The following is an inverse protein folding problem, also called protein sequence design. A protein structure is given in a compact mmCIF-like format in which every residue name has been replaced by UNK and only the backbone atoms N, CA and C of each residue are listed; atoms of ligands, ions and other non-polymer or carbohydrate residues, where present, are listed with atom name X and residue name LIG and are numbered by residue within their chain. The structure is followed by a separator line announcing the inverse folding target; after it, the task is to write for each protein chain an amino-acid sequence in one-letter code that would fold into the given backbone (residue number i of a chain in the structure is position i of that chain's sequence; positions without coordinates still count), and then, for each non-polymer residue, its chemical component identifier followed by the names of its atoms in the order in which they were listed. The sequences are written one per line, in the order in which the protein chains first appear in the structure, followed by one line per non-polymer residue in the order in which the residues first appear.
data_IF_969084776412
#
_entry.id   IF_969084776412
#
_cell.length_a   1.000
_cell.length_b   1.000
_cell.length_c   1.000
_cell.angle_alpha   90.00
_cell.angle_beta   90.00
_cell.angle_gamma   90.00
#
_symmetry.space_group_name_H-M   'P 1'
#
loop_
_entity.id
_entity.type
_entity.pdbx_description
1 polymer ?
#
# COMPACT_ATOMS: atom_id res chain seq x y z
N UNK A 1 0.43 27.05 -18.70
CA UNK A 1 -0.31 25.54 -18.48
C UNK A 1 0.34 25.23 -17.06
N UNK A 2 1.89 25.07 -17.20
CA UNK A 2 2.53 24.16 -16.31
C UNK A 2 3.11 25.57 -15.31
N UNK A 3 3.23 25.37 -13.84
CA UNK A 3 4.01 25.50 -12.83
C UNK A 3 5.13 24.74 -12.45
N UNK A 4 5.84 25.79 -11.64
CA UNK A 4 7.23 24.76 -10.89
C UNK A 4 6.90 24.83 -9.50
N UNK A 5 6.27 23.75 -9.21
CA UNK A 5 6.16 23.24 -7.94
C UNK A 5 7.15 22.71 -7.36
N UNK A 6 7.57 22.27 -5.76
CA UNK A 6 8.47 21.99 -4.97
C UNK A 6 7.78 20.92 -4.34
N UNK A 7 8.08 19.65 -4.10
CA UNK A 7 8.17 18.44 -3.00
C UNK A 7 9.32 18.06 -2.44
N UNK A 8 9.57 17.74 -0.98
CA UNK A 8 10.47 17.44 -0.73
C UNK A 8 12.04 17.94 -1.28
N UNK A 9 12.46 17.40 -1.71
CA UNK A 9 14.15 18.61 -1.90
C UNK A 9 13.64 18.83 -3.50
N UNK A 10 12.82 18.28 -4.06
CA UNK A 10 12.84 18.37 -5.60
C UNK A 10 11.55 19.47 -5.74
N UNK A 11 12.00 19.83 -6.87
CA UNK A 11 11.46 21.25 -8.02
C UNK A 11 11.27 20.30 -9.48
N UNK A 12 10.08 20.78 -9.59
CA UNK A 12 9.24 20.37 -10.96
C UNK A 12 7.82 20.71 -11.73
N UNK A 13 8.16 21.22 -12.79
CA UNK A 13 7.09 21.70 -13.81
C UNK A 13 5.98 20.44 -13.56
N UNK A 14 4.85 20.98 -13.28
CA UNK A 14 3.46 20.25 -13.32
C UNK A 14 2.44 21.05 -13.76
N UNK A 15 1.50 20.46 -13.99
CA UNK A 15 0.05 21.20 -14.28
C UNK A 15 -0.33 22.30 -13.29
N UNK A 16 -0.81 23.31 -13.84
CA UNK A 16 -1.55 24.66 -12.66
C UNK A 16 -3.04 24.27 -12.54
N UNK A 17 -3.05 22.91 -11.26
CA UNK A 17 -4.21 22.53 -10.72
C UNK A 17 -5.72 23.21 -10.22
N UNK A 18 -5.39 25.12 -10.47
CA UNK A 18 -6.05 25.90 -10.50
C UNK A 18 -7.23 25.82 -11.79
N UNK A 19 -6.88 25.40 -13.10
CA UNK A 19 -7.48 25.23 -14.15
C UNK A 19 -8.53 24.14 -14.44
N UNK A 20 -8.16 22.95 -13.80
CA UNK A 20 -8.85 21.84 -13.26
C UNK A 20 -9.73 21.59 -12.38
N UNK A 21 -10.68 22.54 -11.96
CA UNK A 21 -11.66 22.01 -11.09
C UNK A 21 -13.07 22.02 -11.46
N UNK A 22 -13.73 21.09 -10.97
CA UNK A 22 -14.83 20.49 -11.38
C UNK A 22 -15.86 20.89 -9.59
N UNK A 23 -16.91 20.80 -9.73
CA UNK A 23 -17.67 21.10 -8.44
C UNK A 23 -17.07 21.94 -7.70
N UNK A 24 -16.12 22.74 -7.70
CA UNK A 24 -15.35 23.42 -6.33
C UNK A 24 -14.07 22.81 -6.08
N UNK A 25 -13.77 21.56 -6.49
CA UNK A 25 -12.95 20.21 -6.54
C UNK A 25 -11.66 20.44 -7.28
N UNK A 26 -10.61 20.15 -7.16
CA UNK A 26 -9.84 20.25 -8.01
C UNK A 26 -9.57 18.69 -8.54
N UNK A 27 -10.00 18.52 -9.92
CA UNK A 27 -9.54 17.36 -10.62
C UNK A 27 -8.57 16.73 -11.21
N UNK A 28 -7.10 16.36 -10.45
CA UNK A 28 -6.29 16.27 -11.25
C UNK A 28 -6.08 15.38 -12.72
N UNK A 29 -7.23 14.59 -12.68
CA UNK A 29 -7.10 13.48 -13.44
C UNK A 29 -7.43 14.27 -14.82
N UNK A 30 -8.20 15.55 -14.85
CA UNK A 30 -8.18 16.21 -15.99
C UNK A 30 -6.97 17.01 -16.36
N UNK A 31 -5.78 16.96 -15.97
CA UNK A 31 -5.08 17.94 -16.55
C UNK A 31 -4.24 16.83 -17.32
N UNK A 32 -3.26 17.77 -18.57
CA UNK A 32 -3.10 17.12 -19.62
C UNK A 32 -1.44 15.78 -19.02
N UNK A 33 -1.60 15.99 -18.12
CA UNK A 33 0.24 15.31 -17.31
C UNK A 33 -0.46 15.06 -15.81
N UNK A 34 -0.43 13.79 -14.86
CA UNK A 34 -1.21 13.37 -14.09
C UNK A 34 -0.03 14.11 -13.01
N UNK A 35 -0.47 14.71 -12.12
CA UNK A 35 0.44 15.28 -10.62
C UNK A 35 -1.18 15.05 -9.81
N UNK A 36 -0.75 14.52 -8.33
CA UNK A 36 -1.75 14.89 -7.36
C UNK A 36 -1.37 14.68 -5.96
N UNK A 37 -1.42 16.49 -5.96
CA UNK A 37 -0.83 16.83 -4.13
C UNK A 37 -1.12 16.00 -2.92
N UNK A 38 -2.55 15.74 -3.12
CA UNK A 38 -2.46 14.42 -1.99
C UNK A 38 -1.97 13.68 -1.95
N UNK A 39 -1.38 12.87 -3.02
CA UNK A 39 -0.31 12.09 -2.98
C UNK A 39 1.07 12.21 -2.55
N UNK A 40 1.53 13.23 -2.13
CA UNK A 40 2.42 13.63 -1.21
C UNK A 40 2.74 13.23 -0.34
N UNK A 41 2.18 12.64 0.54
CA UNK A 41 2.58 11.58 1.76
C UNK A 41 2.81 10.62 1.64
N UNK A 42 2.40 10.38 0.66
CA UNK A 42 2.56 8.06 0.04
C UNK A 42 3.80 8.57 -0.81
N UNK A 43 4.23 9.30 -1.42
CA UNK A 43 5.54 9.54 -1.74
C UNK A 43 6.78 9.81 -0.78
N UNK A 44 6.32 10.70 0.59
CA UNK A 44 7.14 10.56 1.06
C UNK A 44 7.79 9.28 2.41
N UNK A 45 6.41 8.31 2.39
CA UNK A 45 6.32 7.28 3.00
C UNK A 45 6.94 6.18 1.91
N UNK A 46 6.76 6.24 0.63
CA UNK A 46 7.89 5.46 -0.61
C UNK A 46 8.82 5.65 -0.24
N UNK A 47 9.59 7.45 -0.07
CA UNK A 47 10.95 7.29 -0.04
C UNK A 47 11.68 6.86 1.20
N UNK A 48 11.03 6.92 2.52
CA UNK A 48 11.31 6.54 3.53
C UNK A 48 12.01 5.19 3.47
N UNK A 49 10.80 4.05 3.24
CA UNK A 49 10.42 2.68 2.72
C UNK A 49 11.54 2.10 1.61
N UNK A 50 12.09 3.05 0.84
CA UNK A 50 13.21 2.73 -0.39
C UNK A 50 14.47 2.94 -0.06
N UNK A 51 14.79 3.77 1.07
CA UNK A 51 15.51 4.01 1.53
C UNK A 51 16.15 3.53 2.67
N UNK A 52 15.24 2.82 3.59
CA UNK A 52 15.23 1.59 4.73
C UNK A 52 15.65 0.63 3.83
N UNK A 53 14.91 -0.14 2.29
CA UNK A 53 15.81 -1.16 2.00
C UNK A 53 17.13 -1.09 1.58
N UNK A 54 17.17 0.05 0.64
CA UNK A 54 18.88 0.59 0.05
C UNK A 54 19.75 0.12 0.90
N UNK A 55 19.32 0.53 2.44
CA UNK A 55 20.64 0.80 3.14
C UNK A 55 20.98 -0.78 3.83
N UNK A 56 19.58 -1.62 3.92
CA UNK A 56 20.08 -3.38 4.12
C UNK A 56 20.56 -4.02 3.01
N UNK A 57 20.28 -3.28 1.75
CA UNK A 57 21.00 -4.65 0.89
C UNK A 57 22.49 -4.01 0.53
N UNK A 58 22.78 -3.08 1.43
CA UNK A 58 24.37 -1.92 0.66
C UNK A 58 24.02 -0.90 -0.72
N UNK A 59 23.06 -0.53 -0.76
CA UNK A 59 23.01 0.76 -1.60
C UNK A 59 22.87 0.16 -3.01
N UNK A 60 22.33 0.92 -4.38
CA UNK A 60 22.97 0.48 -5.77
C UNK A 60 21.62 0.29 -6.58
N UNK A 61 20.62 0.17 -6.24
CA UNK A 61 20.02 -1.00 -7.04
C UNK A 61 19.23 -0.45 -8.20
N UNK A 62 18.77 -0.61 -8.75
CA UNK A 62 17.68 -0.18 -10.25
C UNK A 62 16.47 -0.57 -9.88
N UNK A 63 15.77 1.03 -10.22
CA UNK A 63 13.98 0.72 -9.95
C UNK A 63 13.37 1.00 -11.66
N UNK A 64 12.15 0.17 -11.26
CA UNK A 64 11.14 0.02 -12.50
C UNK A 64 10.07 1.15 -12.16
N UNK A 65 9.65 2.27 -12.66
CA UNK A 65 8.90 3.09 -12.38
C UNK A 65 7.67 3.40 -13.15
N UNK A 66 6.81 2.57 -14.09
CA UNK A 66 5.99 2.55 -15.06
C UNK A 66 5.02 3.08 -14.97
N UNK A 67 4.85 4.42 -14.02
CA UNK A 67 3.56 5.03 -14.42
C UNK A 67 4.15 6.59 -13.69
N UNK A 68 4.99 7.52 -14.96
CA UNK A 68 5.99 8.49 -14.02
C UNK A 68 5.41 9.44 -14.01
N UNK A 69 3.75 9.64 -14.93
CA UNK A 69 3.73 11.30 -14.82
C UNK A 69 4.56 12.08 -15.06
N UNK A 70 4.68 13.15 -14.24
CA UNK A 70 5.27 14.48 -13.79
C UNK A 70 6.87 13.92 -14.03
N UNK A 71 7.09 12.91 -13.61
CA UNK A 71 8.48 12.06 -12.84
C UNK A 71 8.97 12.50 -11.50
N UNK A 72 8.40 13.09 -10.73
CA UNK A 72 8.06 13.69 -9.53
C UNK A 72 8.39 12.74 -8.27
N UNK A 73 8.14 11.36 -8.34
CA UNK A 73 8.41 10.00 -7.96
C UNK A 73 10.39 9.79 -8.24
N UNK A 74 10.32 9.47 -9.25
CA UNK A 74 11.32 9.08 -9.92
C UNK A 74 12.64 9.83 -9.34
N UNK A 75 12.18 11.36 -9.10
CA UNK A 75 13.38 11.97 -9.22
C UNK A 75 13.72 12.19 -7.50
N UNK A 76 12.49 12.21 -6.90
CA UNK A 76 12.57 12.07 -5.27
C UNK A 76 13.46 11.18 -4.95
N UNK A 77 13.26 9.84 -5.34
CA UNK A 77 13.73 8.43 -5.06
C UNK A 77 15.14 8.65 -5.59
N UNK A 78 15.63 8.97 -6.43
CA UNK A 78 17.28 9.63 -6.72
C UNK A 78 17.84 10.35 -5.23
N UNK A 79 17.13 11.33 -5.39
CA UNK A 79 17.49 12.35 -4.76
C UNK A 79 17.45 12.05 -3.13
N UNK A 80 16.40 12.03 -2.52
CA UNK A 80 16.19 12.03 -0.93
C UNK A 80 16.31 10.25 -0.19
N UNK A 81 16.35 9.27 -1.36
CA UNK A 81 16.40 7.72 -1.24
C UNK A 81 17.86 7.17 -1.31
N UNK A 82 18.51 7.40 -3.04
CA UNK A 82 20.03 6.79 -2.93
C UNK A 82 19.55 6.06 -4.05
N UNK A 83 18.79 5.67 -5.08
CA UNK A 83 18.06 4.67 -5.42
C UNK A 83 19.53 5.27 -7.12
N UNK A 84 20.15 4.43 -7.79
CA UNK A 84 21.48 4.31 -8.27
C UNK A 84 20.98 5.36 -10.10
N UNK A 85 20.02 3.83 -10.66
CA UNK A 85 19.17 4.58 -11.40
C UNK A 85 17.62 3.75 -11.99
N UNK A 86 17.27 4.46 -13.01
CA UNK A 86 15.30 4.31 -13.00
C UNK A 86 15.16 4.48 -14.08
N UNK A 87 14.31 3.36 -14.76
CA UNK A 87 13.82 3.27 -16.08
C UNK A 87 12.12 3.77 -15.07
N UNK A 88 11.95 4.89 -15.96
CA UNK A 88 10.78 5.95 -15.76
C UNK A 88 9.88 6.06 -16.99
N UNK A 89 8.64 4.46 -16.60
CA UNK A 89 8.00 5.07 -17.79
C UNK A 89 6.41 5.57 -17.88
N UNK A 90 6.23 6.08 -18.98
CA UNK A 90 4.84 7.05 -19.30
C UNK A 90 4.46 6.09 -20.50
N UNK A 91 2.60 5.82 -20.94
CA UNK A 91 1.98 5.77 -22.14
C UNK A 91 2.15 7.10 -23.03
N UNK A 92 1.79 7.88 -22.21
CA UNK A 92 1.80 9.12 -22.47
C UNK A 92 2.99 10.29 -23.16
N UNK A 93 2.84 10.62 -24.14
CA UNK A 93 3.88 11.39 -24.71
C UNK A 93 4.46 12.56 -24.12
N UNK A 94 3.32 13.53 -23.44
CA UNK A 94 3.26 14.74 -22.96
C UNK A 94 4.05 14.28 -21.16
N UNK A 95 3.44 13.53 -20.38
CA UNK A 95 4.12 13.11 -19.18
C UNK A 95 5.55 12.57 -19.49
N UNK A 96 5.90 11.91 -21.00
CA UNK A 96 7.04 11.38 -21.14
C UNK A 96 8.54 12.69 -21.37
N UNK A 97 7.80 14.09 -22.05
CA UNK A 97 8.41 14.99 -22.15
C UNK A 97 8.17 15.92 -21.14
N UNK A 98 7.32 16.08 -20.06
CA UNK A 98 7.49 16.74 -19.11
C UNK A 98 8.39 16.21 -17.76
N UNK A 99 8.10 14.62 -17.44
CA UNK A 99 9.07 13.93 -16.79
C UNK A 99 10.81 14.28 -17.26
N UNK A 100 10.70 14.30 -18.66
CA UNK A 100 12.48 14.22 -18.81
C UNK A 100 12.81 16.22 -18.77
N UNK A 101 11.86 16.79 -18.68
CA UNK A 101 12.36 17.99 -18.41
C UNK A 101 12.44 18.28 -17.38
N UNK A 102 11.67 17.77 -16.45
CA UNK A 102 12.09 17.28 -14.69
C UNK A 102 13.29 16.99 -14.28
N UNK A 103 13.63 15.66 -14.82
CA UNK A 103 14.82 15.01 -14.81
C UNK A 103 16.03 15.97 -15.05
N UNK A 104 16.18 16.90 -16.14
CA UNK A 104 16.82 17.79 -16.28
C UNK A 104 16.86 19.26 -15.62
N UNK A 105 15.85 19.93 -14.92
CA UNK A 105 16.18 20.47 -13.96
C UNK A 105 16.59 20.42 -12.82
N UNK A 106 16.70 18.68 -12.34
CA UNK A 106 17.17 18.34 -11.12
C UNK A 106 18.58 17.37 -11.31
N UNK A 107 19.36 17.73 -12.77
CA UNK A 107 20.49 17.50 -12.65
C UNK A 107 20.53 16.03 -13.00
N UNK A 108 19.61 15.04 -13.35
CA UNK A 108 19.44 13.91 -12.89
C UNK A 108 19.83 12.57 -14.23
N UNK A 109 19.54 13.48 -15.53
CA UNK A 109 19.48 12.76 -17.03
C UNK A 109 20.68 11.17 -16.94
N UNK A 110 21.64 11.78 -16.09
CA UNK A 110 22.58 10.17 -16.09
C UNK A 110 21.81 8.72 -15.08
N UNK A 111 21.21 9.48 -14.13
CA UNK A 111 20.74 8.02 -13.38
C UNK A 111 19.13 7.94 -13.90
N UNK A 112 18.19 8.65 -14.51
CA UNK A 112 16.59 8.28 -14.91
C UNK A 112 16.81 8.42 -16.26
N UNK A 113 16.41 7.43 -16.56
CA UNK A 113 16.01 6.96 -17.89
C UNK A 113 14.63 7.24 -18.35
N UNK A 114 14.05 8.39 -18.82
CA UNK A 114 12.38 8.41 -19.00
C UNK A 114 12.11 7.47 -20.50
N UNK A 115 11.43 6.97 -20.39
CA UNK A 115 10.91 5.91 -21.60
C UNK A 115 9.04 5.84 -21.89
N UNK A 116 8.85 6.15 -23.48
CA UNK A 116 7.72 5.97 -23.69
C UNK A 116 7.17 4.57 -24.07
N UNK A 117 6.24 4.25 -23.49
CA UNK A 117 6.07 2.59 -23.48
C UNK A 117 4.46 1.96 -22.60
N UNK A 118 4.03 1.16 -23.01
CA UNK A 118 3.31 0.22 -22.03
C UNK A 118 3.93 -0.17 -20.75
N UNK A 119 3.14 0.22 -19.63
CA UNK A 119 3.62 -0.07 -18.30
C UNK A 119 4.46 -1.88 -18.30
N UNK A 120 3.50 -2.94 -18.89
CA UNK A 120 4.18 -4.34 -18.82
C UNK A 120 4.72 -4.30 -19.73
N UNK A 121 5.24 -3.66 -20.91
CA UNK A 121 6.44 -3.86 -22.14
C UNK A 121 7.88 -2.78 -21.27
N UNK A 122 7.99 -2.03 -20.44
CA UNK A 122 8.48 -1.65 -19.56
C UNK A 122 9.11 -2.41 -18.55
N UNK A 123 8.15 -3.10 -17.65
CA UNK A 123 8.48 -4.17 -16.86
C UNK A 123 9.36 -5.25 -17.27
N UNK A 124 8.62 -5.98 -18.64
CA UNK A 124 8.90 -7.14 -18.81
C UNK A 124 10.13 -7.07 -19.70
N UNK A 125 10.61 -5.56 -19.98
CA UNK A 125 12.10 -5.50 -21.19
C UNK A 125 12.85 -5.24 -20.19
N UNK A 126 13.05 -5.12 -18.62
CA UNK A 126 13.99 -4.99 -17.56
C UNK A 126 14.09 -5.75 -16.98
N UNK A 127 15.40 -5.76 -16.02
CA UNK A 127 15.58 -5.94 -14.89
C UNK A 127 15.65 -5.40 -13.72
N UNK A 128 15.08 -5.78 -12.64
CA UNK A 128 15.04 -4.61 -11.52
C UNK A 128 15.45 -4.77 -10.56
N UNK A 129 15.34 -4.30 -9.53
CA UNK A 129 15.63 -4.53 -7.99
C UNK A 129 14.56 -3.93 -7.34
N UNK A 130 14.15 -3.18 -7.69
CA UNK A 130 12.88 -2.40 -6.91
C UNK A 130 11.58 -2.23 -8.08
N UNK A 131 10.42 -2.52 -7.71
CA UNK A 131 10.20 -2.04 -8.89
C UNK A 131 8.44 -0.94 -7.74
N UNK A 132 8.25 0.38 -8.25
CA UNK A 132 6.82 1.14 -7.87
C UNK A 132 5.72 1.01 -8.72
N UNK A 133 4.46 0.43 -9.22
CA UNK A 133 3.31 0.65 -9.62
C UNK A 133 2.35 1.39 -8.73
N UNK A 134 2.01 2.59 -9.38
CA UNK A 134 1.84 3.63 -8.64
C UNK A 134 0.38 4.23 -9.94
N UNK A 135 -0.59 3.19 -10.43
CA UNK A 135 -1.32 3.51 -11.75
C UNK A 135 -2.46 4.20 -11.17
N UNK A 136 -3.56 4.70 -11.74
CA UNK A 136 -4.51 4.88 -11.74
C UNK A 136 -5.63 3.50 -11.62
N UNK A 137 -6.54 3.75 -10.34
CA UNK A 137 -7.01 2.70 -10.24
C UNK A 137 -6.31 1.17 -9.43
N UNK A 138 -6.24 0.47 -10.36
CA UNK A 138 -5.85 -0.63 -10.23
C UNK A 138 -4.31 -1.26 -10.41
N UNK A 139 -3.44 -1.84 -9.62
CA UNK A 139 -2.20 -2.64 -9.73
C UNK A 139 -2.20 -3.82 -10.61
N UNK A 140 -3.39 -4.13 -10.56
CA UNK A 140 -3.86 -5.60 -10.54
C UNK A 140 -3.39 -6.39 -11.87
N UNK A 141 -3.42 -5.81 -13.18
CA UNK A 141 -3.11 -5.88 -14.27
C UNK A 141 -1.63 -6.30 -14.84
N UNK A 142 -0.96 -5.10 -14.15
CA UNK A 142 1.05 -4.59 -14.04
C UNK A 142 1.66 -5.61 -12.85
N UNK A 143 1.01 -6.55 -11.97
CA UNK A 143 1.80 -7.11 -10.57
C UNK A 143 2.30 -8.40 -11.58
N UNK A 144 1.91 -9.60 -12.81
CA UNK A 144 2.20 -10.43 -13.13
C UNK A 144 3.94 -9.88 -13.71
N UNK A 145 3.80 -8.68 -14.59
CA UNK A 145 5.22 -8.24 -15.18
C UNK A 145 6.11 -7.24 -14.19
N UNK A 146 5.66 -6.71 -13.12
CA UNK A 146 6.60 -6.58 -12.17
C UNK A 146 7.15 -7.64 -11.36
N UNK A 147 6.51 -8.84 -11.14
CA UNK A 147 7.05 -10.03 -10.38
C UNK A 147 7.67 -10.71 -11.66
N UNK A 148 7.79 -11.00 -13.20
CA UNK A 148 8.79 -10.96 -14.18
C UNK A 148 9.99 -10.53 -13.68
N UNK A 149 10.41 -8.92 -13.98
CA UNK A 149 11.19 -7.82 -13.71
C UNK A 149 12.36 -7.77 -12.52
N UNK A 150 11.41 -8.15 -11.19
CA UNK A 150 12.17 -8.25 -10.26
C UNK A 150 13.28 -8.87 -9.69
N UNK A 151 14.43 -8.99 -9.42
CA UNK A 151 15.35 -9.84 -8.86
C UNK A 151 15.14 -10.60 -7.39
N UNK A 152 15.61 -11.49 -6.86
CA UNK A 152 15.56 -11.94 -5.56
C UNK A 152 15.73 -10.93 -4.73
N UNK A 153 15.15 -10.97 -3.75
CA UNK A 153 15.43 -10.43 -3.02
C UNK A 153 14.56 -8.59 -3.04
N UNK A 154 14.44 -8.41 -4.11
CA UNK A 154 13.76 -7.17 -4.73
C UNK A 154 12.53 -6.56 -4.34
N UNK A 155 12.51 -5.25 -4.20
CA UNK A 155 11.29 -4.56 -3.42
C UNK A 155 10.33 -4.07 -4.41
N UNK A 156 8.94 -4.86 -4.40
CA UNK A 156 8.13 -4.12 -5.02
C UNK A 156 6.93 -3.39 -3.89
N UNK A 157 6.73 -2.06 -4.33
CA UNK A 157 5.72 -1.31 -3.80
C UNK A 157 4.28 -1.32 -4.83
N UNK A 158 3.48 -1.00 -4.76
CA UNK A 158 2.21 -0.84 -5.38
C UNK A 158 1.20 -0.12 -4.63
N UNK A 159 0.19 0.72 -5.64
CA UNK A 159 -0.60 1.72 -5.12
C UNK A 159 -2.42 0.80 -5.71
N UNK A 160 -2.92 1.41 -4.98
CA UNK A 160 -4.64 0.62 -5.80
C UNK A 160 -5.10 1.98 -4.79
N UNK A 161 -5.74 2.66 -6.10
CA UNK A 161 -7.02 3.74 -5.63
C UNK A 161 -8.19 3.22 -6.15
N UNK A 162 -8.41 2.13 -6.72
CA UNK A 162 -9.68 1.59 -6.80
C UNK A 162 -10.36 0.64 -5.93
N UNK A 163 -10.89 1.55 -4.28
CA UNK A 163 -10.93 1.23 -3.11
C UNK A 163 -12.57 0.33 -3.04
N UNK A 164 -13.57 1.64 -3.90
CA UNK A 164 -14.59 0.76 -3.91
C UNK A 164 -14.75 -0.51 -4.65
N UNK A 165 -14.18 -1.37 -5.17
CA UNK A 165 -13.64 -2.63 -5.57
C UNK A 165 -13.39 -3.80 -4.48
N UNK A 166 -12.09 -3.26 -3.78
CA UNK A 166 -11.29 -3.72 -2.93
C UNK A 166 -12.13 -3.85 -1.32
N UNK A 167 -12.90 -2.76 -1.15
CA UNK A 167 -14.18 -2.85 -0.15
C UNK A 167 -15.51 -3.20 -0.67
N UNK A 168 -15.64 -4.02 -1.12
CA UNK A 168 -16.84 -4.35 -1.65
C UNK A 168 -18.14 -4.11 -2.35
N UNK A 169 -18.01 -2.51 -2.58
CA UNK A 169 -18.91 -1.96 -3.39
C UNK A 169 -19.34 -2.57 -4.74
N UNK A 170 -18.08 -2.83 -5.08
CA UNK A 170 -18.17 -3.54 -6.04
C UNK A 170 -17.82 -4.88 -6.74
N UNK A 171 -18.14 -5.98 -5.71
CA UNK A 171 -17.79 -7.60 -5.16
C UNK A 171 -17.81 -8.02 -6.46
N UNK A 172 -18.43 -8.17 -7.52
CA UNK A 172 -18.27 -9.10 -8.48
C UNK A 172 -16.86 -8.35 -9.26
N UNK A 173 -16.45 -7.23 -9.44
CA UNK A 173 -15.34 -6.50 -9.97
C UNK A 173 -14.18 -7.18 -9.05
N UNK A 174 -14.24 -7.02 -7.49
CA UNK A 174 -13.07 -7.60 -7.01
C UNK A 174 -13.08 -9.03 -7.08
N UNK A 175 -13.84 -9.83 -7.19
CA UNK A 175 -13.90 -11.56 -7.61
C UNK A 175 -13.26 -11.77 -9.30
N UNK A 176 -13.31 -10.68 -9.93
CA UNK A 176 -12.73 -10.41 -11.58
C UNK A 176 -11.33 -10.01 -11.66
N UNK A 177 -11.21 -9.54 -10.71
CA UNK A 177 -10.00 -8.43 -10.71
C UNK A 177 -8.48 -9.48 -10.00
N UNK A 178 -8.96 -9.34 -8.87
CA UNK A 178 -8.52 -9.42 -7.67
C UNK A 178 -8.63 -10.83 -7.36
N UNK A 179 -9.19 -11.71 -7.67
CA UNK A 179 -9.44 -13.23 -7.19
C UNK A 179 -10.34 -13.24 -5.64
N UNK A 180 -10.37 -12.56 -4.86
CA UNK A 180 -11.35 -12.72 -3.97
C UNK A 180 -12.79 -12.43 -3.81
N UNK A 181 -12.96 -12.57 -2.80
CA UNK A 181 -14.97 -12.31 -2.25
C UNK A 181 -14.43 -11.17 -1.14
N UNK A 182 -14.93 -10.17 -1.43
CA UNK A 182 -14.67 -8.76 -0.22
C UNK A 182 -15.65 -8.84 0.62
N UNK A 183 -15.88 -8.56 1.83
CA UNK A 183 -16.74 -7.51 2.87
C UNK A 183 -17.06 -6.42 2.66
N UNK A 184 -18.31 -6.20 2.74
CA UNK A 184 -18.79 -4.67 3.31
C UNK A 184 -18.40 -4.12 4.60
N UNK A 185 -18.37 -2.88 4.71
CA UNK A 185 -18.89 -2.77 6.22
C UNK A 185 -17.89 -2.30 7.11
N UNK A 186 -17.44 -2.01 8.58
CA UNK A 186 -16.53 -1.60 9.07
C UNK A 186 -15.11 -1.78 8.89
N UNK A 187 -15.13 -3.37 8.32
CA UNK A 187 -13.95 -4.06 8.53
C UNK A 187 -13.37 -4.21 7.14
N UNK A 188 -14.12 -3.17 5.97
CA UNK A 188 -14.01 -3.57 4.05
C UNK A 188 -12.79 -2.80 3.92
N UNK A 189 -11.78 -1.66 5.04
CA UNK A 189 -11.09 -1.38 4.98
C UNK A 189 -9.58 -2.11 5.14
N UNK A 190 -9.54 -2.96 6.14
CA UNK A 190 -8.58 -4.06 6.15
C UNK A 190 -8.81 -5.43 5.41
N UNK A 191 -10.00 -5.74 5.09
CA UNK A 191 -10.24 -7.09 4.22
C UNK A 191 -9.59 -6.58 2.52
N UNK A 192 -9.52 -5.37 2.43
CA UNK A 192 -9.55 -4.79 1.08
C UNK A 192 -8.13 -4.78 1.11
N UNK A 193 -7.23 -4.36 2.13
CA UNK A 193 -5.90 -3.97 1.88
C UNK A 193 -5.28 -5.97 1.51
N UNK A 194 -5.85 -6.22 2.56
CA UNK A 194 -5.06 -7.78 2.81
C UNK A 194 -6.19 -9.09 1.53
N UNK A 195 -6.94 -8.13 0.80
CA UNK A 195 -7.41 -8.61 -0.45
C UNK A 195 -6.46 -8.15 -1.46
N UNK A 196 -5.65 -7.12 -1.72
CA UNK A 196 -4.77 -6.58 -2.35
C UNK A 196 -3.33 -7.71 -1.97
N UNK A 197 -2.91 -7.49 -1.21
CA UNK A 197 -1.87 -8.63 -0.58
C UNK A 197 -2.21 -9.89 -0.85
N UNK A 198 -3.60 -10.42 -0.79
CA UNK A 198 -3.60 -11.99 -1.17
C UNK A 198 -3.25 -12.26 -2.57
N UNK A 199 -4.00 -11.22 -3.25
CA UNK A 199 -3.68 -11.02 -4.49
C UNK A 199 -2.53 -11.68 -5.04
N UNK A 200 -1.10 -10.17 -4.78
CA UNK A 200 0.02 -10.41 -5.29
C UNK A 200 0.64 -11.68 -4.82
N UNK A 201 0.50 -12.15 -3.82
CA UNK A 201 0.50 -13.39 -2.98
C UNK A 201 0.46 -14.53 -4.11
N UNK A 202 -0.48 -14.69 -4.50
CA UNK A 202 -1.25 -15.74 -5.09
C UNK A 202 -0.12 -15.46 -6.77
N UNK A 203 -0.26 -14.42 -7.06
CA UNK A 203 0.57 -14.34 -8.59
C UNK A 203 2.52 -14.46 -8.53
N UNK A 204 3.06 -13.98 -6.95
CA UNK A 204 3.94 -14.93 -7.09
C UNK A 204 4.27 -16.44 -6.76
N UNK A 205 2.95 -17.06 -5.90
CA UNK A 205 2.94 -18.12 -5.95
C UNK A 205 3.05 -18.67 -7.22
N UNK A 206 2.45 -18.56 -7.86
CA UNK A 206 2.23 -19.02 -9.83
C UNK A 206 3.26 -19.14 -10.33
N UNK A 207 4.48 -17.91 -10.09
CA UNK A 207 5.92 -18.38 -10.31
C UNK A 207 6.94 -18.79 -9.83
N UNK A 208 6.27 -19.45 -8.54
CA UNK A 208 7.58 -20.29 -7.34
C UNK A 208 8.20 -19.25 -6.65
N UNK A 209 7.69 -18.02 -6.79
CA UNK A 209 8.00 -17.09 -5.47
C UNK A 209 7.63 -16.59 -3.93
N UNK A 210 7.94 -16.62 -3.14
CA UNK A 210 7.49 -15.56 -2.02
C UNK A 210 7.09 -14.79 -1.96
N UNK A 211 6.55 -13.33 -0.94
CA UNK A 211 6.59 -12.65 -0.67
C UNK A 211 6.41 -12.33 0.91
N UNK A 212 7.16 -11.21 1.29
CA UNK A 212 7.45 -10.83 2.54
C UNK A 212 7.00 -9.24 2.32
N UNK A 213 5.68 -9.13 3.32
CA UNK A 213 5.33 -7.52 3.08
C UNK A 213 6.35 -6.62 4.02
N UNK A 214 6.88 -5.83 4.15
CA UNK A 214 7.70 -5.25 4.90
C UNK A 214 6.82 -3.86 5.45
N UNK A 215 5.93 -3.48 4.75
CA UNK A 215 4.91 -2.15 5.38
C UNK A 215 3.66 -1.88 3.83
N UNK A 216 2.54 -2.16 4.89
CA UNK A 216 0.84 -2.20 4.32
C UNK A 216 0.47 -1.23 4.94
N UNK A 217 -0.40 -0.23 4.18
CA UNK A 217 -1.49 0.75 4.95
C UNK A 217 -2.35 1.08 4.12
N UNK A 218 -3.81 1.72 4.59
CA UNK A 218 -5.00 2.65 3.72
C UNK A 218 -4.66 3.86 4.36
N UNK A 219 -4.69 4.93 3.41
CA UNK A 219 -4.76 6.56 3.54
C UNK A 219 -5.87 6.68 2.99
N UNK A 220 -7.25 7.20 3.66
CA UNK A 220 -8.11 7.94 2.86
C UNK A 220 -8.65 7.23 1.42
N UNK A 221 -7.93 7.03 0.53
CA UNK A 221 -8.23 7.23 -0.84
C UNK A 221 -7.57 5.94 -1.57
N UNK A 222 -6.63 5.60 -0.90
CA UNK A 222 -5.62 4.35 -1.30
C UNK A 222 -5.31 3.77 -0.78
N UNK A 223 -4.72 2.35 -0.75
CA UNK A 223 -3.83 1.07 -0.55
C UNK A 223 -2.61 1.02 -0.42
N UNK A 224 -1.76 1.27 -0.14
CA UNK A 224 0.15 1.09 -0.36
C UNK A 224 0.18 -0.16 0.61
N UNK A 225 1.06 -1.10 -0.63
CA UNK A 225 2.13 -1.80 0.00
C UNK A 225 3.28 -2.08 -0.56
N UNK A 226 4.40 -2.33 0.50
CA UNK A 226 5.29 -2.48 -0.10
C UNK A 226 6.48 -3.96 0.35
N UNK A 227 6.55 -4.46 -0.44
CA UNK A 227 6.91 -6.34 -0.34
C UNK A 227 8.46 -6.47 -0.53
N UNK A 228 9.21 -7.57 -0.14
CA UNK A 228 10.23 -8.04 -1.12
C UNK A 228 9.69 -9.60 -1.50
N UNK A 229 10.38 -9.52 -2.85
CA UNK A 229 10.04 -10.74 -3.57
C UNK A 229 10.67 -11.70 -3.63
N UNK A 230 10.57 -12.86 -3.35
CA UNK A 230 11.81 -13.80 -3.17
C UNK A 230 11.73 -15.61 -3.99
N UNK A 231 12.63 -15.55 -4.31
CA UNK A 231 12.91 -16.75 -5.45
C UNK A 231 13.54 -17.77 -4.98
N UNK A 232 12.64 -17.87 -4.09
CA UNK A 232 12.82 -19.32 -2.85
C UNK A 232 11.62 -20.43 -2.62
N UNK A 233 11.85 -21.51 -2.59
CA UNK A 233 10.74 -22.21 -2.40
C UNK A 233 10.34 -22.48 -0.85
N UNK A 234 11.29 -21.63 -0.13
CA UNK A 234 11.08 -22.14 1.79
C UNK A 234 9.84 -20.61 1.61
N UNK A 235 10.08 -19.40 0.94
CA UNK A 235 9.62 -18.48 1.21
C UNK A 235 7.99 -18.92 0.34
N UNK A 236 8.21 -19.01 -0.68
CA UNK A 236 6.83 -19.24 -1.46
C UNK A 236 6.28 -20.86 -0.32
N UNK A 237 6.51 -21.71 0.15
CA UNK A 237 5.99 -22.48 1.12
C UNK A 237 5.45 -21.29 2.61
N UNK A 238 5.84 -20.66 3.07
CA UNK A 238 5.72 -19.57 3.86
C UNK A 238 4.48 -18.52 3.40
N UNK A 239 4.73 -18.19 2.31
CA UNK A 239 3.85 -17.13 1.86
C UNK A 239 2.21 -17.83 1.45
N UNK A 240 2.01 -19.63 1.02
CA UNK A 240 0.83 -20.09 0.66
C UNK A 240 0.13 -20.39 2.40
N UNK A 241 0.90 -20.70 3.74
CA UNK A 241 0.53 -20.43 4.98
C UNK A 241 -0.37 -18.88 5.48
N UNK A 242 0.20 -18.17 4.77
CA UNK A 242 -0.38 -16.68 5.40
C UNK A 242 -1.19 -16.38 3.76
N UNK A 243 -1.77 -17.13 3.30
CA UNK A 243 -3.17 -17.03 2.64
C UNK A 243 -4.35 -17.71 3.21
N UNK A 244 -5.45 -16.94 3.41
CA UNK A 244 -6.62 -17.80 3.80
C UNK A 244 -7.92 -16.93 3.93
N UNK A 245 -8.95 -17.02 5.00
CA UNK A 245 -9.81 -16.41 4.90
C UNK A 245 -10.29 -15.63 6.38
N UNK A 246 -11.15 -14.85 6.02
CA UNK A 246 -11.91 -13.52 7.26
C UNK A 246 -13.16 -14.49 7.68
N UNK A 247 -13.25 -15.09 8.84
CA UNK A 247 -14.47 -14.89 9.04
C UNK A 247 -15.18 -13.38 10.12
N UNK A 248 -16.50 -13.70 10.11
CA UNK A 248 -17.07 -12.16 11.27
C UNK A 248 -18.23 -12.66 11.49
N UNK A 249 -19.22 -12.99 12.56
CA UNK A 249 -20.00 -13.26 12.78
C UNK A 249 -20.79 -11.75 13.63
N UNK A 250 -21.55 -11.33 12.89
CA UNK A 250 -22.47 -10.05 13.63
C UNK A 250 -23.21 -10.18 14.97
N UNK A 251 -23.82 -11.10 15.11
CA UNK A 251 -24.42 -11.78 16.21
C UNK A 251 -23.64 -11.57 17.39
N UNK A 252 -22.63 -12.24 17.33
CA UNK A 252 -21.50 -12.60 18.54
C UNK A 252 -20.19 -11.37 18.33
N UNK A 253 -20.15 -10.99 17.42
CA UNK A 253 -18.83 -10.13 16.87
C UNK A 253 -18.05 -11.07 17.45
N UNK A 254 -17.73 -12.49 16.62
CA UNK A 254 -16.66 -13.31 16.58
C UNK A 254 -16.10 -13.25 15.48
N UNK A 255 -14.70 -13.09 15.22
CA UNK A 255 -14.10 -12.69 14.16
C UNK A 255 -12.48 -13.08 14.20
N UNK A 256 -12.25 -14.39 12.80
CA UNK A 256 -10.88 -15.10 12.86
C UNK A 256 -10.71 -15.08 11.97
N UNK A 257 -8.80 -15.48 11.16
CA UNK A 257 -8.83 -15.64 10.21
C UNK A 257 -8.46 -17.35 10.24
N UNK A 258 -8.64 -17.98 9.28
CA UNK A 258 -8.13 -19.37 8.92
C UNK A 258 -8.34 -19.67 7.50
N UNK A 259 -6.91 -20.45 7.96
CA UNK A 259 -5.78 -20.91 6.85
C UNK A 259 -6.32 -22.13 5.98
N UNK A 260 -7.42 -22.74 5.89
CA UNK A 260 -8.22 -23.71 5.14
C UNK A 260 -9.67 -23.17 4.30
N UNK A 261 -9.78 -23.63 3.78
CA UNK A 261 -10.68 -23.09 2.50
C UNK A 261 -12.41 -22.97 3.40
N UNK A 262 -12.93 -22.37 3.06
CA UNK A 262 -14.60 -22.05 4.43
C UNK A 262 -15.17 -23.84 3.65
N UNK A 263 -15.15 -24.74 4.28
CA UNK A 263 -16.19 -25.60 3.99
C UNK A 263 -17.27 -25.71 3.99
N UNK A 264 -18.13 -24.69 5.36
CA UNK A 264 -19.33 -23.74 5.52
C UNK A 264 -18.71 -22.62 6.07
N UNK A 265 -19.99 -21.68 5.65
CA UNK A 265 -19.97 -20.41 6.77
C UNK A 265 -21.34 -21.03 7.90
N UNK A 266 -20.52 -20.85 8.90
CA UNK A 266 -21.29 -21.26 10.15
C UNK A 266 -22.78 -19.86 9.78
N UNK A 267 -23.69 -20.90 10.42
CA UNK A 267 -25.32 -19.47 10.24
C UNK A 267 -25.19 -18.46 11.07
N UNK A 268 -25.48 -17.25 10.45
CA UNK A 268 -25.22 -16.03 10.48
C UNK A 268 -24.11 -15.33 10.36
N UNK A 269 -22.72 -16.04 9.94
CA UNK A 269 -21.58 -15.34 10.00
C UNK A 269 -21.44 -14.93 8.71
N UNK A 270 -19.92 -14.32 8.22
CA UNK A 270 -19.96 -13.95 6.61
C UNK A 270 -18.22 -13.77 6.42
N UNK A 271 -18.12 -14.69 5.35
CA UNK A 271 -16.65 -14.64 5.32
C UNK A 271 -16.33 -13.99 3.84
N UNK A 272 -15.28 -13.81 4.14
CA UNK A 272 -14.09 -12.67 2.74
C UNK A 272 -12.75 -13.66 2.86
N UNK A 273 -12.70 -13.84 1.38
CA UNK A 273 -11.32 -14.18 1.46
C UNK A 273 -11.43 -15.44 -0.66
N UNK A 274 -9.99 -15.81 -0.86
CA UNK A 274 -8.70 -15.74 -0.47
C UNK A 274 -8.49 -14.67 -0.10
N UNK A 275 -7.53 -14.17 1.31
CA UNK A 275 -6.90 -12.94 1.32
C UNK A 275 -5.69 -13.16 2.13
N UNK A 276 -4.45 -12.52 2.18
CA UNK A 276 -4.13 -12.43 3.19
C UNK A 276 -3.64 -12.58 4.76
N UNK A 277 -3.48 -13.48 5.50
CA UNK A 277 -4.09 -13.34 7.10
C UNK A 277 -2.70 -13.51 7.90
N UNK A 278 -1.41 -12.93 7.54
CA UNK A 278 -0.28 -13.64 8.17
C UNK A 278 -0.10 -11.28 8.64
N UNK A 279 0.74 -11.25 9.12
CA UNK A 279 1.06 -9.75 9.20
C UNK A 279 0.87 -8.52 8.09
N UNK A 280 0.56 -7.72 7.88
CA UNK A 280 0.53 -7.00 6.98
C UNK A 280 2.16 -6.27 6.65
N UNK A 281 3.53 -5.52 7.33
CA UNK A 281 4.36 -5.15 7.32
C UNK A 281 5.45 -6.01 8.46
N UNK A 282 6.11 -5.96 8.44
CA UNK A 282 7.69 -6.09 9.54
C UNK A 282 7.81 -5.45 10.35
N UNK A 283 7.67 -5.92 11.58
CA UNK A 283 8.05 -4.56 12.52
C UNK A 283 9.42 -4.13 12.99
N UNK A 284 10.19 -4.77 12.69
CA UNK A 284 11.61 -4.69 12.49
C UNK A 284 12.32 -4.00 11.41
N UNK A 285 11.80 -3.90 10.66
CA UNK A 285 11.74 -3.29 8.99
C UNK A 285 11.05 -1.66 9.55
N UNK A 286 9.82 -1.70 9.93
CA UNK A 286 9.23 -0.54 10.33
C UNK A 286 9.88 0.30 11.02
N UNK A 287 10.47 -0.14 12.40
CA UNK A 287 10.88 0.13 13.59
C UNK A 287 12.23 0.71 12.79
N UNK A 288 13.14 0.36 12.06
CA UNK A 288 14.18 0.41 11.44
C UNK A 288 13.99 1.62 10.32
N UNK A 289 13.33 1.57 9.54
CA UNK A 289 12.71 2.78 8.69
C UNK A 289 12.38 3.78 9.57
N UNK A 290 11.37 3.85 10.71
CA UNK A 290 11.21 5.22 11.75
C UNK A 290 12.40 5.89 11.90
N UNK A 291 13.71 4.93 12.25
CA UNK A 291 15.15 5.13 12.68
C UNK A 291 15.63 6.44 11.99
N UNK A 292 15.79 6.44 10.66
CA UNK A 292 16.38 6.92 9.88
C UNK A 292 15.38 8.26 9.40
N UNK A 293 14.66 8.50 9.77
CA UNK A 293 13.61 9.31 8.95
C UNK A 293 14.31 10.66 9.81
N UNK A 294 14.52 11.58 8.77
CA UNK A 294 14.81 13.16 8.86
C UNK A 294 13.97 13.94 9.52
N UNK A 295 14.54 14.85 10.27
CA UNK A 295 13.65 15.91 11.23
C UNK A 295 13.17 16.82 9.80
N UNK A 296 12.55 16.64 8.83
CA UNK A 296 11.72 17.84 8.45
C UNK A 296 10.22 17.03 8.27
N UNK A 297 9.77 18.11 7.95
CA UNK A 297 8.07 17.95 8.13
C UNK A 297 6.90 17.27 7.67
N UNK A 298 7.76 17.13 6.29
CA UNK A 298 7.28 15.95 5.19
C UNK A 298 7.31 14.69 5.44
N UNK A 299 8.84 14.18 6.19
CA UNK A 299 9.02 13.34 6.70
C UNK A 299 8.59 12.53 8.05
N UNK A 300 8.50 13.41 9.18
CA UNK A 300 7.52 13.36 9.87
C UNK A 300 5.95 13.41 10.09
N UNK A 301 5.64 13.59 9.08
CA UNK A 301 4.03 13.05 8.76
C UNK A 301 4.23 12.19 8.73
N UNK A 302 5.13 11.55 7.19
CA UNK A 302 5.07 10.44 6.67
C UNK A 302 5.02 9.24 7.93
N UNK A 303 6.37 9.89 8.71
CA UNK A 303 6.30 8.45 10.41
C UNK A 303 5.63 8.30 10.38
N UNK A 304 4.46 9.69 10.54
CA UNK A 304 3.21 8.83 11.55
C UNK A 304 2.23 8.32 10.91
N UNK A 305 1.83 8.57 9.54
CA UNK A 305 1.67 7.09 8.74
C UNK A 305 2.03 5.87 8.95
N UNK A 306 3.43 5.57 8.95
CA UNK A 306 4.43 4.11 9.03
C UNK A 306 4.08 4.11 10.73
N UNK A 307 3.78 4.47 11.47
CA UNK A 307 3.83 4.37 12.93
C UNK A 307 2.46 4.17 13.03
N UNK A 308 1.80 4.44 12.52
CA UNK A 308 -0.38 4.29 12.54
C UNK A 308 -0.09 2.55 12.45
N UNK A 309 0.86 1.98 12.07
CA UNK A 309 0.30 0.47 11.02
C UNK A 309 0.93 -0.67 12.20
N UNK A 310 1.73 0.23 13.15
CA UNK A 310 2.26 -1.10 14.05
C UNK A 310 2.14 -2.24 14.55
N UNK A 311 0.41 -1.29 15.19
CA UNK A 311 -0.57 -2.22 16.22
C UNK A 311 -0.85 -3.36 14.46
N UNK A 312 -1.57 -2.81 13.75
CA UNK A 312 -1.74 -3.72 12.49
C UNK A 312 -1.26 -5.09 12.26
N UNK A 313 0.02 -5.18 12.49
CA UNK A 313 0.91 -6.35 12.58
C UNK A 313 0.85 -7.21 13.72
N UNK A 314 0.33 -7.23 15.09
CA UNK A 314 -0.43 -7.85 15.76
C UNK A 314 -1.01 -9.36 15.43
N UNK A 315 -1.18 -10.48 15.91
CA UNK A 315 -1.73 -11.39 15.59
C UNK A 315 -3.32 -11.64 16.05
N UNK A 316 -3.46 -10.47 16.03
CA UNK A 316 -5.35 -9.87 16.44
C UNK A 316 -5.67 -10.14 14.49
N UNK A 317 -7.37 -10.66 14.85
CA UNK A 317 -7.67 -10.86 13.36
C UNK A 317 -8.60 -9.36 13.30
N UNK A 318 -8.38 -8.65 12.65
CA UNK A 318 -9.09 -7.38 11.95
C UNK A 318 -9.02 -6.57 13.57
N UNK A 319 -10.30 -5.97 14.05
CA UNK A 319 -10.66 -4.96 14.35
C UNK A 319 -12.01 -4.43 15.04
N UNK A 320 -12.58 -4.52 16.19
CA UNK A 320 -13.68 -4.01 16.75
C UNK A 320 -13.75 -2.39 16.63
N UNK A 321 -15.21 -2.00 16.48
CA UNK A 321 -15.33 -0.17 16.26
C UNK A 321 -16.44 0.07 17.76
N UNK A 322 -15.64 1.27 18.47
CA UNK A 322 -16.57 1.41 19.75
C UNK A 322 -17.70 1.88 19.41
N UNK A 323 -18.45 1.85 18.02
CA UNK A 323 -19.68 1.84 17.64
C UNK A 323 -20.68 0.39 17.56
N UNK A 324 -19.49 -0.27 17.14
CA UNK A 324 -20.06 -1.92 17.30
C UNK A 324 -20.28 -2.88 18.67
N UNK A 325 -19.48 -2.28 19.46
CA UNK A 325 -19.10 -2.77 20.71
C UNK A 325 -20.14 -1.91 21.49
N UNK A 326 -20.43 -0.60 21.59
CA UNK A 326 -21.47 0.10 22.08
C UNK A 326 -22.74 -0.45 21.47
N UNK A 327 -23.38 -0.98 20.61
CA UNK A 327 -24.72 -1.43 20.10
C UNK A 327 -25.05 -2.52 21.01
N UNK A 328 -24.15 -3.45 21.63
CA UNK A 328 -24.07 -4.34 22.72
C UNK A 328 -23.96 -4.18 24.01
N UNK A 329 -23.79 -2.71 24.32
CA UNK A 329 -23.42 -2.19 25.62
C UNK A 329 -24.57 -1.46 25.86
N UNK A 330 -25.47 -0.80 24.74
CA UNK A 330 -26.57 0.02 25.14
C UNK A 330 -25.88 1.73 25.49
N UNK A 331 -23.93 1.86 24.92
CA UNK A 331 -23.91 3.07 25.21
C UNK A 331 -22.66 2.60 24.51
N UNK A 332 -22.15 4.33 23.82
CA UNK A 332 -21.04 4.01 22.77
C UNK A 332 -20.05 4.91 23.82
N UNK A 333 -18.89 4.34 24.01
CA UNK A 333 -17.61 4.95 24.92
C UNK A 333 -16.88 5.31 24.04
N UNK A 334 -15.85 6.47 24.31
CA UNK A 334 -15.01 7.47 23.35
C UNK A 334 -13.46 5.91 23.56
N UNK A 335 -13.34 6.25 22.13
CA UNK A 335 -11.77 5.13 21.77
C UNK A 335 -10.75 5.07 23.00
N UNK A 336 -10.67 6.70 23.22
CA UNK A 336 -9.48 6.69 24.93
C UNK A 336 -9.98 6.18 26.16
N UNK A 337 -11.46 6.49 26.29
CA UNK A 337 -11.90 5.90 27.63
C UNK A 337 -12.08 4.48 27.89
N UNK A 338 -12.17 3.69 26.32
CA UNK A 338 -11.86 2.24 25.76
C UNK A 338 -10.82 1.61 26.37
N UNK A 339 -10.17 2.05 25.48
CA UNK A 339 -8.31 1.90 25.94
C UNK A 339 -8.01 2.11 27.28
N UNK A 340 -8.21 3.33 28.06
CA UNK A 340 -7.91 3.25 29.59
C UNK A 340 -8.38 2.54 30.12
N UNK A 341 -9.78 1.89 30.26
CA UNK A 341 -10.42 0.77 30.79
C UNK A 341 -9.83 -0.33 30.47
N UNK A 342 -9.43 -0.54 29.21
CA UNK A 342 -9.02 -2.21 28.65
C UNK A 342 -7.77 -2.34 29.84
N UNK A 343 -6.88 -1.87 29.58
CA UNK A 343 -5.37 -1.40 29.98
C UNK A 343 -5.36 -0.75 31.78
N UNK A 344 -6.43 -1.09 32.39
CA UNK A 344 -6.70 -0.95 33.44
C UNK A 344 -7.05 -2.29 34.18
N UNK A 345 -7.69 -2.83 33.28
CA UNK A 345 -8.02 -4.54 33.36
C UNK A 345 -7.08 -5.22 32.69
N UNK A 346 -5.84 -4.97 32.67
CA UNK A 346 -5.01 -5.70 32.06
C UNK A 346 -4.76 -6.16 30.81
N UNK A 347 -5.92 -6.02 30.08
CA UNK A 347 -6.26 -6.17 28.51
C UNK A 347 -5.52 -5.58 27.50
N UNK A 348 -5.03 -6.32 26.59
CA UNK A 348 -3.99 -5.66 25.51
C UNK A 348 -5.21 -5.11 24.73
N UNK A 349 -4.84 -3.81 24.15
CA UNK A 349 -6.09 -2.88 23.32
C UNK A 349 -5.33 -1.71 22.31
N UNK A 350 -5.13 -1.82 21.26
CA UNK A 350 -4.32 -1.11 20.43
C UNK A 350 -5.04 -0.51 19.17
N UNK A 351 -5.38 1.14 19.05
CA UNK A 351 -5.45 1.85 17.80
C UNK A 351 -5.22 1.00 16.59
N UNK A 352 -6.29 1.06 15.47
CA UNK A 352 -6.20 0.76 14.32
C UNK A 352 -5.92 1.81 13.55
N UNK A 353 -4.75 1.92 12.18
CA UNK A 353 -5.16 2.72 11.35
C UNK A 353 -6.19 3.03 10.02
N UNK A 354 -6.85 1.20 10.33
CA UNK A 354 -7.76 1.65 9.31
C UNK A 354 -9.36 2.05 9.82
N UNK A 355 -9.18 2.55 10.94
CA UNK A 355 -10.36 3.08 11.78
C UNK A 355 -10.25 3.84 12.63
N UNK A 356 -10.63 5.51 12.97
CA UNK A 356 -10.44 6.19 13.80
C UNK A 356 -11.16 5.76 14.70
N UNK A 357 -12.18 4.98 14.78
CA UNK A 357 -13.00 4.19 16.30
C UNK A 357 -12.77 2.59 16.18
N UNK A 358 -11.50 2.32 15.81
CA UNK A 358 -11.06 0.93 15.96
C UNK A 358 -10.26 0.74 17.11
N UNK A 359 -10.32 -0.68 17.59
CA UNK A 359 -9.79 -1.06 18.75
C UNK A 359 -8.97 -2.37 17.64
N UNK A 360 -7.47 -2.65 18.08
CA UNK A 360 -7.25 -4.23 18.47
C UNK A 360 -7.06 -4.61 19.38
N UNK A 361 -7.51 -6.05 19.82
CA UNK A 361 -7.45 -6.80 21.09
C UNK A 361 -7.74 -7.87 20.73
N UNK A 362 -6.73 -8.32 21.87
CA UNK A 362 -7.19 -10.27 22.00
C UNK A 362 -8.33 -10.33 23.35
N UNK A 363 -9.17 -9.55 23.70
CA UNK A 363 -10.21 -10.04 24.42
C UNK A 363 -11.24 -10.31 23.64
N UNK A 364 -11.53 -11.27 24.33
CA UNK A 364 -12.99 -11.62 23.95
C UNK A 364 -13.80 -11.57 24.56
N UNK A 365 -15.22 -10.87 23.36
CA UNK A 365 -15.86 -9.81 24.07
C UNK A 365 -17.12 -10.13 24.90
N UNK A 366 -17.02 -11.53 25.24
CA UNK A 366 -18.41 -12.02 25.90
C UNK A 366 -18.80 -11.65 27.56
#
# INVERSE_FOLDING_TARGET
MYVVLREGEVSFYAPDLSRYVAGGRIEPAWAPVFYNPAMANNRSVSVIVVRAYLNLIGGGGVMCEPFTGTGVRSIRYVKEAGVERIIAGDIDDEAVRVAGRNVELNGLRDQIKVVRGDANEVLVSNRCDMVDLDPYGSPAPYVWAALHSIRHGGLLCATATDLAVLQGSYANKAIRRYGFKPLRGHLSREIGLRGLLGFIARQALVMDMGIKPLLSYWEGHYYRVCLTVHRDRGMARETTHNLGYAYYCPGSLERRFVDKYPGFTMRGCVAAGPIWIGPIGDVEFIDYALSIVKNVEHELRAAGTIRGTISDNLPIPLYYTVTELGRGMGVVPSLTSLLRRLGELGIEAHRTHFSSEGVKTDAEPW
#
